data_IF_260631191462
#
_entry.id   IF_260631191462
#
_cell.length_a   1.000
_cell.length_b   1.000
_cell.length_c   1.000
_cell.angle_alpha   90.00
_cell.angle_beta   90.00
_cell.angle_gamma   90.00
#
_symmetry.space_group_name_H-M   'P 1'
#
loop_
_entity.id
_entity.type
_entity.pdbx_description
1 polymer ?
#
# COMPACT_ATOMS: atom_id res chain seq x y z
N UNK A 1 -7.61 -1.72 -23.34
CA UNK A 1 -7.10 -3.32 -22.56
C UNK A 1 -7.86 -3.26 -21.43
N UNK A 2 -8.84 -3.93 -20.98
CA UNK A 2 -8.93 -4.40 -19.47
C UNK A 2 -8.03 -4.36 -18.45
N UNK A 3 -7.67 -3.99 -17.75
CA UNK A 3 -7.26 -4.46 -16.22
C UNK A 3 -7.56 -5.76 -16.04
N UNK A 4 -7.23 -7.10 -15.88
CA UNK A 4 -7.84 -7.67 -15.15
C UNK A 4 -8.27 -7.78 -13.53
N UNK A 5 -7.99 -6.56 -13.19
CA UNK A 5 -8.11 -5.69 -11.49
C UNK A 5 -9.54 -5.16 -11.24
N UNK A 6 -10.24 -5.22 -12.22
CA UNK A 6 -11.33 -4.66 -11.43
C UNK A 6 -12.71 -5.38 -11.17
N UNK A 7 -12.22 -7.04 -11.18
CA UNK A 7 -13.43 -8.21 -10.84
C UNK A 7 -13.01 -8.98 -9.27
N UNK A 8 -11.69 -8.40 -9.02
CA UNK A 8 -11.01 -9.27 -7.86
C UNK A 8 -11.83 -8.58 -7.24
N UNK A 9 -12.54 -7.68 -6.56
CA UNK A 9 -13.12 -7.17 -5.10
C UNK A 9 -14.47 -8.62 -5.58
N UNK A 10 -14.97 -8.66 -6.73
CA UNK A 10 -16.46 -9.67 -7.05
C UNK A 10 -15.89 -11.03 -6.37
N UNK A 11 -14.34 -11.51 -6.58
CA UNK A 11 -13.80 -12.90 -6.18
C UNK A 11 -13.73 -12.74 -4.71
N UNK A 12 -13.06 -11.80 -4.11
CA UNK A 12 -13.02 -11.78 -2.87
C UNK A 12 -14.54 -11.82 -1.82
N UNK A 13 -14.74 -10.78 -2.31
CA UNK A 13 -16.61 -10.73 -1.46
C UNK A 13 -17.25 -11.69 -0.94
N UNK A 14 -17.22 -13.03 -1.51
CA UNK A 14 -17.54 -14.48 -0.50
C UNK A 14 -16.79 -14.57 0.33
N UNK A 15 -15.25 -14.72 -0.04
CA UNK A 15 -13.86 -15.00 0.82
C UNK A 15 -14.38 -14.02 2.04
N UNK A 16 -14.66 -12.94 1.88
CA UNK A 16 -14.44 -11.86 3.27
C UNK A 16 -15.83 -11.94 4.08
N UNK A 17 -16.99 -12.66 3.41
CA UNK A 17 -18.48 -12.60 4.06
C UNK A 17 -17.56 -14.42 5.11
N UNK A 18 -17.34 -15.14 4.55
CA UNK A 18 -16.70 -16.53 4.98
C UNK A 18 -15.71 -16.25 6.43
N UNK A 19 -15.10 -15.25 6.40
CA UNK A 19 -13.98 -14.56 7.31
C UNK A 19 -14.48 -13.92 8.39
N UNK A 20 -15.78 -12.98 8.04
CA UNK A 20 -16.34 -12.17 8.97
C UNK A 20 -17.21 -13.49 9.87
N UNK A 21 -17.84 -14.25 9.35
CA UNK A 21 -18.70 -15.28 10.13
C UNK A 21 -17.82 -15.91 10.61
N UNK A 22 -16.55 -16.52 9.84
CA UNK A 22 -15.93 -17.43 10.89
C UNK A 22 -15.28 -16.73 12.31
N UNK A 23 -15.22 -15.04 11.83
CA UNK A 23 -14.40 -14.43 13.28
C UNK A 23 -15.64 -13.81 14.01
N UNK A 24 -16.78 -13.55 13.56
CA UNK A 24 -17.62 -13.31 14.66
C UNK A 24 -18.83 -13.64 15.55
N UNK A 25 -19.05 -14.66 14.38
CA UNK A 25 -20.20 -16.08 15.10
C UNK A 25 -19.54 -17.84 15.38
N UNK A 26 -18.57 -17.70 13.97
CA UNK A 26 -18.20 -19.23 14.17
C UNK A 26 -18.98 -20.02 13.51
N UNK A 27 -18.72 -21.09 13.59
CA UNK A 27 -19.53 -22.23 12.16
C UNK A 27 -19.37 -23.39 13.08
N UNK A 28 -20.09 -24.04 13.09
CA UNK A 28 -20.16 -25.82 13.32
C UNK A 28 -19.93 -26.63 12.30
N UNK A 29 -18.87 -27.20 13.13
CA UNK A 29 -17.84 -28.15 12.70
C UNK A 29 -17.73 -29.62 13.22
N UNK A 30 -17.63 -30.52 12.47
CA UNK A 30 -17.31 -31.78 13.12
C UNK A 30 -16.10 -32.14 13.10
N UNK A 31 -15.34 -32.90 14.50
CA UNK A 31 -14.48 -32.95 14.49
C UNK A 31 -13.96 -34.17 14.44
N UNK A 32 -13.52 -34.88 13.22
CA UNK A 32 -13.80 -36.27 12.64
C UNK A 32 -12.44 -37.32 14.27
N UNK A 33 -11.94 -36.31 15.12
CA UNK A 33 -10.63 -37.04 15.42
C UNK A 33 -11.86 -37.53 16.94
N UNK A 34 -12.81 -36.13 17.28
CA UNK A 34 -12.83 -36.69 18.75
C UNK A 34 -14.52 -37.09 18.54
N UNK A 35 -14.93 -36.98 17.10
CA UNK A 35 -16.11 -37.34 17.09
C UNK A 35 -17.66 -36.76 17.90
N UNK A 36 -16.99 -34.88 17.76
CA UNK A 36 -18.41 -34.23 18.25
C UNK A 36 -18.10 -32.71 17.17
N UNK A 37 -19.59 -31.71 17.41
CA UNK A 37 -18.96 -30.56 16.61
C UNK A 37 -18.77 -30.08 17.78
N UNK A 38 -18.37 -28.75 17.38
CA UNK A 38 -17.84 -27.63 17.85
C UNK A 38 -17.77 -26.77 16.98
N UNK A 39 -17.59 -25.36 17.75
CA UNK A 39 -17.72 -24.24 16.92
C UNK A 39 -16.28 -23.51 16.31
N UNK A 40 -16.14 -23.56 15.39
CA UNK A 40 -14.77 -23.18 14.25
C UNK A 40 -15.25 -21.55 14.29
N UNK A 41 -14.11 -20.67 14.98
CA UNK A 41 -13.86 -19.71 14.30
C UNK A 41 -12.29 -19.55 13.73
N UNK A 42 -12.30 -18.48 13.12
CA UNK A 42 -11.20 -18.25 12.66
C UNK A 42 -10.59 -16.85 12.34
N UNK A 43 -9.42 -16.58 12.92
CA UNK A 43 -8.98 -15.03 12.12
C UNK A 43 -7.31 -14.79 11.52
N UNK A 44 -7.29 -14.01 10.72
CA UNK A 44 -6.61 -13.57 9.52
C UNK A 44 -5.58 -12.85 10.41
N UNK A 45 -4.06 -13.36 10.44
CA UNK A 45 -2.98 -12.87 10.96
C UNK A 45 -2.78 -11.74 10.16
N UNK A 46 -2.32 -12.52 8.93
CA UNK A 46 -1.68 -11.72 7.57
C UNK A 46 -1.63 -12.19 6.48
N UNK A 47 -1.53 -11.47 5.25
CA UNK A 47 -1.87 -11.80 3.87
C UNK A 47 -0.51 -11.53 3.26
N UNK A 48 -0.21 -12.51 2.06
CA UNK A 48 1.11 -12.06 1.22
C UNK A 48 0.79 -11.82 0.20
N UNK A 49 1.14 -10.36 0.03
CA UNK A 49 0.93 -9.53 -1.17
C UNK A 49 2.08 -9.09 -1.72
N UNK A 50 1.92 -8.80 -2.87
CA UNK A 50 3.49 -8.50 -3.83
C UNK A 50 2.95 -6.77 -3.52
N UNK A 51 3.69 -6.12 -3.79
CA UNK A 51 3.80 -4.75 -3.55
C UNK A 51 2.48 -4.13 -4.70
N UNK A 52 1.97 -4.69 -5.75
CA UNK A 52 1.01 -4.02 -6.79
C UNK A 52 -0.50 -4.37 -6.42
N UNK A 53 -0.28 -6.05 -5.75
CA UNK A 53 -1.61 -6.61 -5.17
C UNK A 53 -1.84 -5.52 -3.57
N UNK A 54 -0.54 -5.46 -3.23
CA UNK A 54 -1.13 -4.89 -2.03
C UNK A 54 -2.18 -3.49 -2.19
N UNK A 55 -1.69 -2.51 -3.03
CA UNK A 55 -2.63 -1.82 -3.86
C UNK A 55 -3.70 -1.81 -4.42
N UNK A 56 -3.93 -2.95 -5.20
CA UNK A 56 -5.09 -3.73 -5.27
C UNK A 56 -6.12 -3.45 -4.16
N UNK A 57 -5.60 -4.22 -3.56
CA UNK A 57 -6.61 -5.13 -2.62
C UNK A 57 -6.86 -3.98 -0.97
N UNK A 58 -6.40 -3.33 -0.54
CA UNK A 58 -5.96 -2.04 0.05
C UNK A 58 -7.56 -0.85 -0.41
N UNK A 59 -7.57 -0.81 -2.09
CA UNK A 59 -8.20 0.43 -2.32
C UNK A 59 -7.00 1.61 -2.19
N UNK A 60 -6.00 1.71 -1.46
CA UNK A 60 -5.00 2.69 -1.68
C UNK A 60 -4.64 2.93 -2.92
N UNK A 61 -4.81 4.15 -3.60
CA UNK A 61 -4.48 4.62 -4.89
C UNK A 61 -2.91 4.77 -4.55
N UNK A 62 -2.18 4.05 -4.83
CA UNK A 62 -0.75 4.19 -5.63
C UNK A 62 -1.13 4.89 -6.65
N UNK A 63 -0.71 6.31 -6.25
CA UNK A 63 -0.16 7.43 -7.11
C UNK A 63 1.38 6.77 -7.36
N UNK A 64 1.40 6.57 -8.58
CA UNK A 64 2.32 6.13 -9.15
C UNK A 64 3.77 6.57 -8.30
N UNK A 65 3.63 7.56 -8.04
CA UNK A 65 4.99 9.09 -7.43
C UNK A 65 4.84 8.23 -5.30
N UNK A 66 3.94 7.95 -5.06
CA UNK A 66 4.10 7.50 -3.78
C UNK A 66 4.16 6.14 -3.47
N UNK A 67 5.57 5.34 -3.61
CA UNK A 67 5.93 4.08 -3.77
C UNK A 67 5.99 3.45 -2.20
N UNK A 68 5.32 3.85 -1.23
CA UNK A 68 5.21 2.95 0.09
C UNK A 68 3.59 3.13 0.55
N UNK A 69 3.18 1.81 0.77
CA UNK A 69 1.70 1.84 1.42
C UNK A 69 2.37 2.34 2.86
N UNK A 70 3.65 2.34 3.65
CA UNK A 70 3.48 2.68 4.95
C UNK A 70 3.90 4.05 5.07
N UNK A 71 4.84 4.67 4.73
CA UNK A 71 5.14 6.27 4.35
C UNK A 71 4.37 7.15 3.25
N UNK A 72 3.94 6.64 2.29
CA UNK A 72 2.90 7.25 1.68
C UNK A 72 3.90 8.60 1.14
N UNK A 73 3.30 9.61 1.66
CA UNK A 73 3.63 10.42 1.31
C UNK A 73 4.89 11.45 1.86
N UNK A 74 5.38 10.67 2.52
CA UNK A 74 6.75 10.83 3.56
C UNK A 74 7.89 10.27 2.18
N UNK A 75 7.55 9.51 1.26
CA UNK A 75 7.72 8.97 0.33
C UNK A 75 8.96 9.41 -0.41
N UNK A 76 10.20 9.24 -0.37
CA UNK A 76 11.25 10.40 -1.65
C UNK A 76 11.38 9.22 -2.74
N UNK A 77 10.75 10.15 -3.80
CA UNK A 77 11.08 9.74 -5.32
C UNK A 77 11.56 10.95 -6.02
N UNK A 78 12.76 10.63 -6.98
CA UNK A 78 13.07 11.18 -8.42
C UNK A 78 12.04 10.91 -9.63
N UNK A 79 11.73 11.19 -10.50
CA UNK A 79 11.45 11.26 -12.16
C UNK A 79 13.20 11.45 -12.60
N UNK A 80 13.45 10.47 -13.24
CA UNK A 80 14.80 10.52 -13.97
C UNK A 80 14.19 11.12 -15.55
N UNK A 81 15.21 12.28 -15.77
CA UNK A 81 14.65 12.97 -16.78
C UNK A 81 14.59 12.37 -18.42
N UNK A 82 15.61 12.00 -18.45
CA UNK A 82 16.24 10.79 -19.64
C UNK A 82 15.11 9.80 -20.35
N UNK A 83 14.73 8.72 -19.06
CA UNK A 83 14.01 7.53 -19.38
C UNK A 83 12.39 8.29 -18.84
N UNK A 84 12.21 9.15 -18.35
CA UNK A 84 10.86 9.33 -17.33
C UNK A 84 10.81 8.24 -16.23
N UNK A 85 11.49 7.19 -16.22
CA UNK A 85 11.22 6.84 -14.52
C UNK A 85 11.22 7.13 -13.51
N UNK A 86 10.49 6.90 -12.72
CA UNK A 86 10.31 6.27 -11.42
C UNK A 86 11.34 6.06 -10.39
N UNK A 87 12.02 6.73 -9.97
CA UNK A 87 13.42 6.11 -8.80
C UNK A 87 12.74 6.73 -7.52
N UNK A 88 12.65 5.43 -6.54
CA UNK A 88 12.83 5.90 -5.00
C UNK A 88 13.91 6.17 -4.52
N UNK A 89 14.11 7.12 -4.16
CA UNK A 89 15.44 7.59 -3.43
C UNK A 89 15.32 7.77 -1.46
N UNK A 90 16.57 8.68 -1.08
CA UNK A 90 16.23 8.33 0.33
C UNK A 90 16.34 7.42 1.56
N UNK A 91 16.55 5.78 0.93
CA UNK A 91 17.37 5.10 1.31
C UNK A 91 18.26 4.65 2.54
N UNK A 92 18.90 6.34 2.63
CA UNK A 92 19.95 6.67 3.30
C UNK A 92 19.51 6.43 4.78
N UNK A 93 18.09 7.33 4.83
CA UNK A 93 17.65 7.93 5.95
C UNK A 93 17.35 6.62 7.09
N UNK A 94 17.47 5.44 6.27
CA UNK A 94 16.91 4.27 6.66
C UNK A 94 17.93 3.41 7.93
N UNK A 95 19.39 3.83 7.68
CA UNK A 95 20.44 3.51 8.13
C UNK A 95 20.28 4.05 9.60
N UNK A 96 21.52 3.51 9.94
CA UNK A 96 21.84 4.09 12.20
C UNK A 96 22.65 5.52 11.55
N UNK A 97 22.26 6.09 12.10
CA UNK A 97 22.61 7.47 12.14
C UNK A 97 24.11 8.09 12.08
N UNK A 98 25.10 6.95 12.72
CA UNK A 98 26.34 6.90 12.68
C UNK A 98 26.79 5.93 10.97
N UNK A 99 26.14 5.23 10.54
CA UNK A 99 26.32 4.79 9.31
C UNK A 99 27.42 5.86 8.22
N UNK A 100 28.30 5.46 7.94
CA UNK A 100 29.46 6.04 6.54
C UNK A 100 28.56 6.19 5.72
N UNK A 101 27.57 5.54 5.23
CA UNK A 101 26.95 5.92 3.57
C UNK A 101 26.20 7.27 4.19
N UNK A 102 25.99 7.25 5.14
CA UNK A 102 25.03 8.81 5.14
C UNK A 102 25.97 10.14 5.25
N UNK A 103 27.36 10.15 4.99
CA UNK A 103 28.59 11.16 4.94
C UNK A 103 28.93 10.91 3.21
N UNK A 104 28.45 9.91 2.43
CA UNK A 104 28.95 9.87 0.98
C UNK A 104 27.85 9.90 0.23
N UNK A 105 28.10 11.84 0.04
CA UNK A 105 27.04 11.55 -0.66
C UNK A 105 27.37 12.02 -2.28
N UNK A 106 28.73 11.53 -2.88
CA UNK A 106 29.52 11.72 -4.13
C UNK A 106 28.56 10.06 -4.35
N UNK A 107 28.57 8.66 -4.16
CA UNK A 107 28.11 7.93 -4.20
C UNK A 107 26.09 7.68 -4.64
N UNK A 108 25.93 8.37 -3.96
CA UNK A 108 24.42 8.56 -3.82
C UNK A 108 23.45 10.04 -4.71
N UNK A 109 22.81 10.52 -4.05
CA UNK A 109 22.34 11.58 -4.93
C UNK A 109 22.94 13.10 -4.73
N UNK A 110 24.19 13.17 -4.00
CA UNK A 110 24.41 14.26 -3.99
C UNK A 110 24.19 14.80 -2.63
N UNK A 111 23.11 14.54 -2.11
CA UNK A 111 22.33 15.26 -0.67
C UNK A 111 23.14 14.24 0.25
N UNK A 112 23.02 14.95 1.53
CA UNK A 112 23.81 14.27 2.78
C UNK A 112 22.22 14.50 3.73
N UNK A 113 21.64 13.51 3.71
CA UNK A 113 21.20 12.38 4.39
C UNK A 113 21.34 12.49 5.69
N UNK A 114 20.71 13.52 6.72
CA UNK A 114 20.70 13.26 7.81
C UNK A 114 19.05 13.18 8.14
N UNK A 115 18.48 13.08 7.91
CA UNK A 115 17.03 12.83 8.33
C UNK A 115 16.77 11.84 9.43
N UNK A 116 15.85 11.93 10.12
CA UNK A 116 15.26 10.50 10.84
C UNK A 116 14.62 9.52 10.04
N UNK A 117 14.27 8.59 10.33
CA UNK A 117 13.00 7.21 9.61
C UNK A 117 11.78 8.44 9.65
N UNK A 118 11.29 8.52 8.53
CA UNK A 118 9.97 8.98 8.81
C UNK A 118 9.46 8.00 9.72
N UNK A 119 8.33 8.31 10.28
CA UNK A 119 7.04 7.31 11.41
C UNK A 119 6.48 6.81 10.32
N UNK A 120 6.27 5.51 10.14
CA UNK A 120 5.40 4.61 9.71
C UNK A 120 3.88 4.86 9.60
N UNK A 121 2.83 5.04 8.88
CA UNK A 121 1.37 5.57 9.16
C UNK A 121 1.15 4.43 10.03
N UNK A 122 0.04 4.77 11.16
CA UNK A 122 -0.38 3.90 11.96
C UNK A 122 -1.73 3.43 10.76
N UNK A 123 -2.55 2.34 11.58
CA UNK A 123 -3.98 1.63 11.21
C UNK A 123 -4.76 2.51 11.00
N UNK A 124 -5.27 3.22 11.86
CA UNK A 124 -6.08 4.43 11.78
C UNK A 124 -5.97 5.31 10.79
N UNK A 125 -4.59 6.14 10.19
CA UNK A 125 -4.14 6.85 9.83
C UNK A 125 -4.44 6.49 8.36
N UNK A 126 -4.63 5.33 7.85
CA UNK A 126 -4.56 4.42 6.84
C UNK A 126 -6.04 4.24 6.36
N UNK A 127 -6.35 3.84 7.41
CA UNK A 127 -8.15 3.38 7.35
C UNK A 127 -8.96 4.83 6.95
N UNK A 128 -8.07 6.17 7.65
CA UNK A 128 -8.87 7.44 7.53
C UNK A 128 -8.79 7.78 6.14
N UNK A 129 -7.74 7.31 5.22
CA UNK A 129 -7.51 7.96 4.48
C UNK A 129 -8.07 6.76 2.89
N UNK A 130 -8.38 5.97 3.38
CA UNK A 130 -8.94 4.74 2.60
C UNK A 130 -10.47 5.09 2.85
N UNK A 131 -11.10 5.44 3.85
CA UNK A 131 -12.74 5.50 3.79
C UNK A 131 -12.96 6.39 2.97
N UNK A 132 -12.41 7.54 2.61
CA UNK A 132 -13.05 8.74 1.67
C UNK A 132 -13.00 8.30 0.06
N UNK A 133 -12.33 6.90 -0.13
CA UNK A 133 -12.13 7.07 -1.47
C UNK A 133 -13.53 5.97 -1.84
N UNK A 134 -14.53 7.03 -3.03
CA UNK A 134 -15.27 6.14 -3.27
C UNK A 134 -15.06 5.15 -4.46
N UNK A 135 -15.36 3.74 -4.18
CA UNK A 135 -14.77 2.72 -5.08
C UNK A 135 -16.37 2.48 -5.59
N UNK A 136 -16.36 2.41 -7.29
CA UNK A 136 -17.47 2.05 -7.64
C UNK A 136 -17.14 0.09 -8.41
N UNK A 137 -18.01 -0.51 -7.57
CA UNK A 137 -17.68 -1.98 -7.69
C UNK A 137 -18.22 -2.89 -8.97
N UNK A 138 -17.83 -3.56 -9.77
CA UNK A 138 -17.43 -4.21 -10.91
C UNK A 138 -17.70 -3.18 -12.43
N UNK A 139 -17.85 -3.94 -13.22
CA UNK A 139 -18.53 -3.04 -14.37
C UNK A 139 -19.41 -2.30 -14.63
N UNK A 140 -18.95 -0.82 -14.15
CA UNK A 140 -19.99 0.29 -14.13
C UNK A 140 -19.57 0.96 -15.53
N UNK A 141 -20.14 1.76 -16.16
CA UNK A 141 -19.90 2.62 -17.48
C UNK A 141 -18.76 3.88 -17.44
N UNK A 142 -17.93 3.60 -17.89
CA UNK A 142 -16.94 4.06 -18.34
C UNK A 142 -17.13 5.62 -17.22
N UNK A 143 -16.60 6.03 -15.59
CA UNK A 143 -16.37 7.58 -15.51
C UNK A 143 -15.53 7.99 -15.56
N UNK A 144 -15.85 8.72 -16.42
CA UNK A 144 -14.63 10.09 -16.77
C UNK A 144 -13.54 10.63 -15.92
N UNK A 145 -12.44 10.15 -15.84
CA UNK A 145 -11.31 10.42 -14.69
C UNK A 145 -11.96 11.76 -14.31
N UNK A 146 -11.74 11.23 -12.74
CA UNK A 146 -11.73 12.60 -11.76
C UNK A 146 -10.18 13.17 -11.58
N UNK A 147 -9.57 13.88 -12.88
CA UNK A 147 -8.57 14.62 -12.42
C UNK A 147 -9.16 15.69 -11.06
N UNK A 148 -7.99 14.49 -10.38
CA UNK A 148 -7.72 15.50 -8.60
C UNK A 148 -6.52 16.44 -8.88
N UNK A 149 -7.11 17.93 -8.82
CA UNK A 149 -6.26 18.88 -8.36
C UNK A 149 -6.01 18.50 -6.90
N UNK A 150 -5.10 17.43 -6.93
CA UNK A 150 -4.27 17.24 -5.33
C UNK A 150 -2.95 18.06 -5.06
N UNK A 151 -3.35 19.48 -4.72
CA UNK A 151 -2.18 20.06 -4.23
C UNK A 151 -0.50 19.60 -3.87
N UNK A 152 0.18 19.84 -4.58
CA UNK A 152 1.68 19.02 -4.73
C UNK A 152 2.28 19.21 -3.22
N UNK A 153 1.94 18.29 -1.76
CA UNK A 153 2.71 18.21 -0.71
C UNK A 153 3.54 16.97 -0.88
N UNK A 154 4.64 17.22 -1.75
CA UNK A 154 5.34 15.93 -1.83
C UNK A 154 6.79 16.59 -2.09
N UNK A 155 8.21 15.86 -1.10
CA UNK A 155 8.84 16.81 -1.56
C UNK A 155 9.59 16.12 -3.06
N UNK A 156 9.22 16.64 -3.95
CA UNK A 156 9.88 16.12 -5.06
C UNK A 156 10.82 17.34 -6.05
N UNK A 157 12.41 16.95 -5.88
CA UNK A 157 12.60 17.75 -6.24
C UNK A 157 13.15 17.76 -8.19
N UNK A 158 12.91 18.44 -8.88
CA UNK A 158 13.52 18.49 -10.44
C UNK A 158 15.61 18.49 -9.76
N UNK A 159 15.69 17.20 -10.28
CA UNK A 159 17.55 17.66 -10.56
C UNK A 159 17.44 18.10 -12.10
N UNK A 160 18.44 19.54 -11.46
CA UNK A 160 18.83 19.96 -12.27
C UNK A 160 20.08 19.77 -12.71
N UNK A 161 20.48 19.84 -14.15
CA UNK A 161 22.08 19.35 -14.71
C UNK A 161 22.92 20.72 -13.87
#
# INVERSE_FOLDING_TARGET
MGTPGNDIDVFLAPMINDLKLLFDVGVETFDAYKQHNFSLCAIMLWTINDHPALGTLSGYLYSIYKGCALFGEETDYIRLPDSNKQCYVGHIHYLQYKHPFRSQTTMFNGKQEFETIPEPMNGEEIYNKVIIIKNTWGKGDKIKELKEEQISIGRGGKIKK
#
